data_IF_347634574684
#
_entry.id   IF_347634574684
#
_cell.length_a   1.000
_cell.length_b   1.000
_cell.length_c   1.000
_cell.angle_alpha   90.00
_cell.angle_beta   90.00
_cell.angle_gamma   90.00
#
_symmetry.space_group_name_H-M   'P 1'
#
loop_
_entity.id
_entity.type
_entity.pdbx_description
1 polymer ?
#
# COMPACT_ATOMS: atom_id res chain seq x y z
N UNK A 1 16.20 8.85 6.84
CA UNK A 1 14.99 8.95 8.18
C UNK A 1 14.01 8.02 7.51
N UNK A 2 14.77 7.22 8.21
CA UNK A 2 13.71 5.55 7.53
C UNK A 2 12.04 5.44 8.65
N UNK A 3 11.11 5.53 8.31
CA UNK A 3 10.15 5.27 9.28
C UNK A 3 9.75 4.06 8.72
N UNK A 4 9.36 2.86 9.80
CA UNK A 4 9.09 1.18 9.41
C UNK A 4 7.65 1.68 8.88
N UNK A 5 7.22 1.81 8.40
CA UNK A 5 5.89 2.42 7.84
C UNK A 5 5.44 1.10 7.12
N UNK A 6 4.77 -0.08 7.53
CA UNK A 6 4.17 -1.20 6.67
C UNK A 6 2.73 -0.65 6.59
N UNK A 7 2.18 -0.15 7.60
CA UNK A 7 0.49 -0.09 7.08
C UNK A 7 0.20 0.80 7.15
N UNK A 8 -0.89 1.73 6.58
CA UNK A 8 -1.24 2.94 5.95
C UNK A 8 -2.67 3.52 6.66
N UNK A 9 -3.18 2.43 7.56
CA UNK A 9 -4.33 2.98 8.58
C UNK A 9 -4.75 3.86 8.95
N UNK A 10 -6.06 4.78 8.89
CA UNK A 10 -6.44 6.14 9.22
C UNK A 10 -6.28 6.83 9.30
N UNK A 11 -5.19 7.09 8.01
CA UNK A 11 -5.39 8.84 7.47
C UNK A 11 -5.86 9.33 5.98
N UNK A 12 -6.54 8.02 5.33
CA UNK A 12 -7.32 8.31 3.99
C UNK A 12 -8.33 9.22 4.28
N UNK A 13 -8.56 9.48 5.49
CA UNK A 13 -10.46 9.96 5.67
C UNK A 13 -10.13 11.55 5.92
N UNK A 14 -9.00 11.86 6.18
CA UNK A 14 -8.50 12.88 6.56
C UNK A 14 -8.02 14.46 5.62
N UNK A 15 -7.52 14.16 4.51
CA UNK A 15 -6.51 14.65 3.68
C UNK A 15 -7.27 14.87 2.28
N UNK A 16 -8.27 15.99 2.39
CA UNK A 16 -8.95 15.81 0.83
C UNK A 16 -7.76 17.10 -0.06
N UNK A 17 -7.35 17.54 0.47
CA UNK A 17 -6.32 18.65 0.14
C UNK A 17 -4.81 17.85 -0.45
N UNK A 18 -3.99 17.07 0.03
CA UNK A 18 -2.91 16.60 0.26
C UNK A 18 -2.55 16.01 -0.97
N UNK A 19 -1.67 16.86 -1.91
CA UNK A 19 -0.84 16.96 -3.09
C UNK A 19 0.26 16.43 -3.33
N UNK A 20 0.96 16.12 -2.33
CA UNK A 20 2.21 15.74 -2.16
C UNK A 20 2.60 14.65 -1.20
N UNK A 21 2.63 14.03 -0.84
CA UNK A 21 3.07 12.19 0.06
C UNK A 21 4.16 11.89 -0.50
N UNK A 22 5.36 11.41 0.53
CA UNK A 22 6.54 11.11 0.54
C UNK A 22 6.54 9.66 1.50
N UNK A 23 6.70 8.83 0.99
CA UNK A 23 6.97 7.63 1.71
C UNK A 23 8.09 6.45 1.73
N UNK A 24 8.95 7.70 0.86
CA UNK A 24 10.73 6.73 0.25
C UNK A 24 11.30 6.38 1.92
N UNK A 25 11.95 5.14 1.53
CA UNK A 25 12.95 4.51 2.66
C UNK A 25 12.09 4.51 3.41
N UNK A 26 10.39 3.45 3.37
CA UNK A 26 9.66 2.82 4.01
C UNK A 26 9.54 0.91 3.75
N UNK A 27 8.82 0.54 4.50
CA UNK A 27 8.42 -0.76 4.46
C UNK A 27 7.11 -1.10 3.53
N UNK A 28 6.90 -0.55 2.30
CA UNK A 28 5.53 -0.66 1.96
C UNK A 28 5.82 -2.27 1.13
N UNK A 29 5.09 -3.24 1.36
CA UNK A 29 5.48 -4.19 0.24
C UNK A 29 4.36 -4.67 -0.02
N UNK A 30 3.06 -4.48 0.06
CA UNK A 30 1.79 -4.83 -0.84
C UNK A 30 0.98 -3.72 -1.23
N UNK A 31 -0.11 -4.73 -2.32
CA UNK A 31 -0.64 -3.88 -3.05
C UNK A 31 -2.07 -3.09 -2.38
N UNK A 32 -2.55 -3.60 -1.04
CA UNK A 32 -3.75 -3.36 -0.13
C UNK A 32 -3.16 -1.99 0.26
N UNK A 33 -1.83 -1.73 0.48
CA UNK A 33 -1.68 -0.47 0.67
C UNK A 33 -1.35 0.62 -0.10
N UNK A 34 -0.72 0.49 -1.23
CA UNK A 34 -0.69 1.47 -2.39
C UNK A 34 -2.25 1.76 -2.71
N UNK A 35 -3.14 1.20 -2.35
CA UNK A 35 -4.75 1.03 -2.93
C UNK A 35 -5.12 2.08 -1.88
N UNK A 36 -4.85 1.94 -0.39
CA UNK A 36 -5.16 2.77 1.01
C UNK A 36 -4.93 4.42 0.24
N UNK A 37 -3.61 4.69 -0.32
CA UNK A 37 -3.27 5.88 -1.26
C UNK A 37 -3.84 6.30 -2.21
N UNK A 38 -4.64 5.47 -2.83
CA UNK A 38 -5.17 5.82 -3.91
C UNK A 38 -6.77 6.72 -3.71
N UNK A 39 -7.25 6.33 -2.18
CA UNK A 39 -8.07 7.08 -1.59
C UNK A 39 -8.23 8.59 -1.81
N UNK A 40 -7.18 8.96 -1.72
CA UNK A 40 -6.46 10.73 -1.46
C UNK A 40 -6.98 11.47 -2.93
N UNK A 41 -8.39 12.25 -2.73
CA UNK A 41 -8.65 12.85 -4.17
C UNK A 41 -7.82 13.36 -5.45
N UNK A 42 -7.02 14.43 -4.16
CA UNK A 42 -5.93 15.61 -4.53
C UNK A 42 -4.58 15.19 -4.78
N UNK A 43 -4.17 13.83 -4.29
CA UNK A 43 -3.05 13.59 -4.36
C UNK A 43 -2.30 13.76 -6.03
N UNK A 44 -1.09 14.21 -6.08
CA UNK A 44 -0.69 14.53 -7.54
C UNK A 44 0.93 14.49 -7.89
N UNK A 45 1.30 14.04 -6.68
CA UNK A 45 3.04 13.70 -6.59
C UNK A 45 3.12 12.31 -5.49
N UNK A 46 3.68 11.06 -5.72
CA UNK A 46 3.83 10.04 -4.61
C UNK A 46 5.84 9.87 -5.05
N UNK A 47 5.79 9.66 -3.55
CA UNK A 47 7.26 8.76 -3.99
C UNK A 47 7.32 7.85 -2.95
N UNK A 48 7.07 6.31 -3.04
CA UNK A 48 7.44 5.41 -3.00
C UNK A 48 9.20 4.67 -3.24
N UNK A 49 9.67 4.85 -3.40
CA UNK A 49 11.58 4.95 -3.68
C UNK A 49 11.64 4.21 -2.30
N UNK A 50 12.63 3.18 -2.32
CA UNK A 50 13.48 2.76 -1.38
C UNK A 50 12.27 2.11 0.11
N UNK A 51 10.98 1.44 -1.12
CA UNK A 51 10.08 0.73 0.37
C UNK A 51 10.10 -0.82 -1.32
N UNK A 52 9.90 -2.02 -0.33
CA UNK A 52 9.90 -3.07 -1.00
C UNK A 52 9.19 -3.09 -2.12
N UNK A 53 7.81 -2.65 -2.60
CA UNK A 53 6.97 -2.67 -3.06
C UNK A 53 7.50 -2.09 -4.84
N UNK A 54 8.64 -1.09 -4.69
CA UNK A 54 8.98 -0.69 -6.03
C UNK A 54 9.91 -1.79 -6.42
N UNK A 55 10.45 -2.57 -6.26
CA UNK A 55 11.02 -3.81 -6.57
C UNK A 55 10.00 -5.27 -7.58
N UNK A 56 8.48 -4.84 -7.13
CA UNK A 56 7.61 -5.94 -7.59
C UNK A 56 7.48 -5.55 -9.39
N UNK A 57 7.15 -6.88 -10.18
CA UNK A 57 6.77 -6.51 -11.08
C UNK A 57 5.86 -5.24 -11.88
N UNK A 58 5.58 -5.09 -12.93
CA UNK A 58 5.41 -4.09 -13.28
C UNK A 58 4.35 -2.93 -12.14
N UNK A 59 5.39 -2.56 -11.23
CA UNK A 59 4.93 -1.94 -10.57
C UNK A 59 4.22 -0.50 -10.63
N UNK A 60 5.31 -0.10 -11.86
CA UNK A 60 5.00 1.42 -11.91
C UNK A 60 3.24 1.69 -12.98
N UNK A 61 3.27 0.68 -13.89
CA UNK A 61 2.29 0.44 -14.32
C UNK A 61 0.73 0.16 -13.67
N UNK A 62 1.07 -0.87 -12.59
CA UNK A 62 -0.08 -0.89 -11.08
C UNK A 62 -0.70 0.52 -11.14
N UNK A 63 0.97 1.12 -9.83
CA UNK A 63 0.26 2.42 -8.83
C UNK A 63 -0.09 3.03 -10.16
N UNK A 64 0.09 3.54 -11.30
CA UNK A 64 -0.03 4.13 -12.14
C UNK A 64 -1.59 4.15 -12.31
N UNK A 65 -1.98 2.62 -12.93
CA UNK A 65 -3.48 2.36 -13.13
C UNK A 65 -4.60 2.76 -12.05
N UNK A 66 -3.95 2.32 -10.93
CA UNK A 66 -4.59 2.22 -9.37
C UNK A 66 -4.69 4.04 -9.16
N UNK A 67 -4.17 4.68 -9.53
CA UNK A 67 -3.62 6.08 -9.34
C UNK A 67 -3.62 7.19 -10.35
N UNK A 68 -4.64 6.89 -11.37
CA UNK A 68 -4.58 8.00 -12.60
C UNK A 68 -4.22 8.99 -13.06
N UNK A 69 -4.33 10.24 -11.32
CA UNK A 69 -5.01 11.54 -11.58
C UNK A 69 -2.84 11.83 -10.79
N UNK A 70 -1.71 11.24 -10.31
CA UNK A 70 -0.68 11.20 -10.42
C UNK A 70 -0.31 11.74 -11.93
N UNK A 71 0.76 13.04 -11.52
CA UNK A 71 1.40 13.87 -12.23
C UNK A 71 3.05 13.33 -12.38
N UNK A 72 3.44 13.01 -10.99
CA UNK A 72 4.76 12.53 -10.89
C UNK A 72 5.12 10.97 -10.17
N UNK A 73 5.23 10.18 -10.17
CA UNK A 73 5.90 9.01 -9.16
C UNK A 73 7.29 8.69 -9.17
N UNK A 74 7.73 8.74 -7.96
CA UNK A 74 9.34 8.47 -7.75
C UNK A 74 10.20 9.39 -8.64
N UNK A 75 9.96 10.92 -8.54
CA UNK A 75 10.58 12.00 -8.89
C UNK A 75 10.08 11.79 -10.78
N UNK A 76 9.63 10.74 -11.17
CA UNK A 76 9.44 10.76 -12.78
C UNK A 76 8.10 11.41 -12.79
N UNK A 77 8.20 11.66 -14.30
CA UNK A 77 7.08 12.47 -14.86
C UNK A 77 6.40 11.51 -15.21
N UNK A 78 4.91 11.50 -14.69
CA UNK A 78 3.77 10.91 -15.58
C UNK A 78 3.41 11.40 -17.04
N UNK A 79 3.25 10.38 -18.30
CA UNK A 79 2.94 11.13 -19.45
C UNK A 79 1.18 10.87 -19.56
N UNK A 80 -0.04 11.53 -20.34
CA UNK A 80 -1.37 10.96 -20.34
C UNK A 80 -1.32 9.51 -21.15
N UNK A 81 -0.26 9.79 -22.06
CA UNK A 81 -0.38 8.02 -22.84
C UNK A 81 -0.15 6.83 -21.24
N UNK A 82 0.91 7.61 -21.28
CA UNK A 82 1.35 6.41 -19.92
C UNK A 82 0.54 5.97 -19.03
N UNK A 83 -0.58 6.92 -18.64
CA UNK A 83 -1.69 6.66 -18.00
C UNK A 83 -2.93 5.56 -18.51
N UNK A 84 -2.75 6.28 -19.52
CA UNK A 84 -3.93 5.19 -20.90
C UNK A 84 -3.47 4.28 -20.48
N UNK A 85 -2.04 3.42 -21.30
CA UNK A 85 -1.77 2.53 -20.88
C UNK A 85 -1.66 1.79 -19.70
N UNK A 86 -1.48 2.30 -18.38
CA UNK A 86 -1.45 1.96 -17.13
C UNK A 86 -3.20 1.31 -16.80
N UNK A 87 -3.75 2.12 -17.02
CA UNK A 87 -5.03 2.29 -16.66
C UNK A 87 -5.68 0.85 -17.42
N UNK A 88 -5.68 0.79 -19.17
CA UNK A 88 -5.83 -0.30 -19.80
C UNK A 88 -5.37 -1.71 -18.72
N UNK A 89 -3.66 -1.68 -18.58
CA UNK A 89 -2.96 -2.57 -18.11
C UNK A 89 -4.09 -3.17 -17.34
N UNK A 90 -4.14 -2.39 -15.65
CA UNK A 90 -4.36 -2.63 -15.23
C UNK A 90 -6.27 -2.93 -14.72
N UNK A 91 -7.33 -2.47 -15.60
CA UNK A 91 -8.59 -3.04 -15.71
C UNK A 91 -8.36 -5.03 -16.66
N UNK A 92 -6.64 -5.05 -17.42
CA UNK A 92 -6.56 -6.72 -17.40
C UNK A 92 -5.93 -7.66 -16.69
N UNK A 93 -5.71 -7.01 -15.34
CA UNK A 93 -5.23 -7.57 -14.46
C UNK A 93 -6.03 -8.82 -13.69
N UNK A 94 -5.59 -9.84 -13.20
CA UNK A 94 -6.51 -10.45 -12.41
C UNK A 94 -6.99 -10.13 -10.83
N UNK A 95 -9.01 -9.96 -10.66
CA UNK A 95 -8.81 -9.28 -9.41
C UNK A 95 -7.81 -9.86 -8.06
N UNK A 96 -7.69 -11.22 -8.49
CA UNK A 96 -6.60 -11.88 -7.24
C UNK A 96 -5.23 -11.14 -7.42
N UNK A 97 -4.81 -10.74 -8.43
CA UNK A 97 -3.21 -10.24 -8.65
C UNK A 97 -3.12 -9.17 -7.14
N UNK A 98 -4.29 -8.40 -7.06
CA UNK A 98 -4.04 -7.26 -5.94
C UNK A 98 -4.36 -7.74 -4.19
N UNK A 99 -5.10 -8.85 -4.35
CA UNK A 99 -5.90 -9.38 -2.92
C UNK A 99 -5.14 -10.59 -3.00
N UNK A 100 -4.45 -11.42 -3.67
CA UNK A 100 -2.90 -12.13 -2.77
C UNK A 100 -2.81 -11.96 -1.29
N UNK A 101 -2.33 -10.20 -1.59
CA UNK A 101 -1.59 -9.76 -0.45
C UNK A 101 -2.47 -9.60 0.82
N UNK A 102 -3.82 -10.13 0.72
CA UNK A 102 -4.59 -9.59 1.58
C UNK A 102 -5.10 -10.72 2.25
N UNK A 103 -4.45 -12.10 2.08
CA UNK A 103 -4.61 -13.18 2.57
C UNK A 103 -3.60 -13.45 3.86
N UNK A 104 -2.44 -13.14 2.68
CA UNK A 104 -1.36 -13.06 4.06
C UNK A 104 -1.69 -12.12 5.12
N UNK A 105 -1.99 -10.79 5.15
CA UNK A 105 -2.71 -10.20 6.29
C UNK A 105 -3.39 -11.00 7.53
N UNK A 106 -4.28 -11.83 6.78
CA UNK A 106 -5.14 -12.29 7.74
C UNK A 106 -4.49 -13.66 8.05
N UNK A 107 -3.68 -13.98 8.06
CA UNK A 107 -3.27 -15.18 8.72
C UNK A 107 -1.63 -14.54 9.71
N UNK A 108 -0.66 -13.76 9.33
CA UNK A 108 -0.29 -12.51 10.01
C UNK A 108 -1.08 -12.58 11.15
N UNK A 109 -2.11 -11.73 11.14
CA UNK A 109 -3.14 -11.47 12.00
C UNK A 109 -3.62 -12.49 12.67
N UNK A 110 -4.05 -13.59 12.52
CA UNK A 110 -4.27 -14.87 13.14
C UNK A 110 -2.95 -15.07 14.17
N UNK A 111 -2.47 -15.10 13.56
CA UNK A 111 -0.86 -15.92 14.53
C UNK A 111 -0.67 -14.95 15.54
N UNK A 112 -0.33 -13.68 15.86
CA UNK A 112 -0.36 -12.78 16.73
C UNK A 112 -1.39 -12.87 17.69
N UNK A 113 -2.82 -13.62 17.45
CA UNK A 113 -3.83 -13.66 18.03
C UNK A 113 -3.36 -14.65 19.15
N UNK A 114 -3.26 -15.86 18.45
CA UNK A 114 -2.59 -17.17 19.35
C UNK A 114 -2.00 -16.87 20.01
N UNK A 115 -0.67 -16.17 19.95
CA UNK A 115 -0.08 -16.34 20.68
C UNK A 115 -0.22 -14.95 21.92
N UNK A 116 -0.90 -14.43 21.78
CA UNK A 116 -1.90 -13.16 22.87
C UNK A 116 -2.26 -14.06 24.16
N UNK A 117 -2.67 -15.91 23.79
CA UNK A 117 -3.60 -16.02 24.61
C UNK A 117 -3.19 -17.03 26.14
N UNK A 118 -1.59 -16.88 25.93
CA UNK A 118 -1.27 -17.85 26.73
C UNK A 118 -0.37 -17.40 27.82
N UNK A 119 -1.25 -16.71 28.49
CA UNK A 119 -1.09 -16.13 30.50
C UNK A 119 -1.90 -15.50 31.26
N UNK A 120 -2.52 -16.33 31.69
CA UNK A 120 -3.15 -16.53 33.27
C UNK A 120 -4.38 -17.45 33.19
N UNK A 121 -3.90 -18.65 34.10
CA UNK A 121 -4.64 -19.39 34.73
C UNK A 121 -3.96 -20.66 35.50
N UNK A 122 -2.89 -20.47 36.52
CA UNK A 122 -3.45 -20.81 37.82
C UNK A 122 -2.45 -20.74 38.64
N UNK A 123 -3.15 -19.69 39.60
CA UNK A 123 -2.15 -19.84 41.09
C UNK A 123 -3.60 -18.82 41.93
N UNK A 124 -4.09 -20.12 42.00
CA UNK A 124 -4.81 -20.32 43.28
C UNK A 124 -5.56 -21.45 43.79
N UNK A 125 -5.47 -22.59 44.19
CA UNK A 125 -6.05 -22.99 45.13
C UNK A 125 -4.87 -24.09 45.66
N UNK A 126 -5.13 -24.38 47.16
CA UNK A 126 -4.89 -24.97 48.45
C UNK A 126 -3.55 -25.48 48.77
#
# INVERSE_FOLDING_TARGET
>A
MDNHIQHLDGFINGLPKLKYLNLGGNLLERWTEVRKISYLPSLRILILSGNPITGRDNYRYITLGMMNKLQRLDRKKTTPEEILNSRIFFQTLDEGYIDEDAEEEIRDGEEIAEEGMEVEDNKESA
#
